data_IF_864173331057
#
_entry.id   IF_864173331057
#
_cell.length_a   1.000
_cell.length_b   1.000
_cell.length_c   1.000
_cell.angle_alpha   90.00
_cell.angle_beta   90.00
_cell.angle_gamma   90.00
#
_symmetry.space_group_name_H-M   'P 1'
#
loop_
_entity.id
_entity.type
_entity.pdbx_description
1 polymer ?
#
# COMPACT_ATOMS: atom_id res chain seq x y z
N UNK A 1 16.99 -19.31 7.88
CA UNK A 1 16.49 -17.51 8.26
C UNK A 1 15.69 -17.52 7.60
N UNK A 2 14.90 -16.59 8.25
CA UNK A 2 13.74 -16.18 7.69
C UNK A 2 13.94 -14.54 8.01
N UNK A 3 14.79 -14.07 6.38
CA UNK A 3 14.38 -12.69 6.77
C UNK A 3 13.33 -11.89 5.58
N UNK A 4 12.86 -10.81 6.46
CA UNK A 4 11.53 -10.58 6.08
C UNK A 4 11.91 -9.63 5.24
N UNK A 5 11.50 -9.05 4.08
CA UNK A 5 11.92 -8.46 2.61
C UNK A 5 10.89 -6.95 3.19
N UNK A 6 11.77 -6.21 3.29
CA UNK A 6 11.55 -4.59 3.39
C UNK A 6 11.61 -4.30 1.54
N UNK A 7 10.05 -2.86 1.90
CA UNK A 7 9.94 -2.48 0.36
C UNK A 7 9.69 -1.23 1.02
N UNK A 8 9.29 -0.24 0.26
CA UNK A 8 8.54 0.99 0.50
C UNK A 8 7.36 0.91 -0.96
N UNK A 9 6.23 1.17 -0.62
CA UNK A 9 5.00 1.36 -1.52
C UNK A 9 5.16 2.45 -2.26
N UNK A 10 4.98 2.33 -3.61
CA UNK A 10 5.44 2.81 -4.72
C UNK A 10 3.88 2.79 -5.74
N UNK A 11 3.84 4.17 -6.58
CA UNK A 11 3.20 3.76 -7.75
C UNK A 11 3.86 3.51 -8.99
N UNK A 12 3.49 2.78 -9.99
CA UNK A 12 3.32 2.26 -11.40
C UNK A 12 4.26 3.72 -11.73
N UNK A 13 5.49 3.63 -12.53
CA UNK A 13 6.16 4.28 -13.39
C UNK A 13 5.28 4.67 -14.61
N UNK A 14 5.02 6.16 -15.15
CA UNK A 14 3.90 6.99 -15.62
C UNK A 14 4.16 6.10 -17.13
N UNK A 15 5.44 5.72 -17.76
CA UNK A 15 5.15 5.18 -19.05
C UNK A 15 4.42 4.07 -18.45
N UNK A 16 4.70 2.99 -17.70
CA UNK A 16 3.67 1.81 -17.48
C UNK A 16 1.76 1.98 -17.29
N UNK A 17 0.95 2.67 -18.16
CA UNK A 17 0.12 2.79 -18.37
C UNK A 17 -0.80 1.41 -18.40
N UNK A 18 -1.96 2.01 -17.28
CA UNK A 18 -2.29 0.72 -16.70
C UNK A 18 -3.56 1.43 -16.52
N UNK A 19 -5.29 0.68 -17.26
CA UNK A 19 -6.35 1.58 -16.42
C UNK A 19 -6.81 1.21 -15.29
N UNK A 20 -6.02 0.15 -14.51
CA UNK A 20 -6.56 -0.26 -13.22
C UNK A 20 -5.58 0.40 -12.20
N UNK A 21 -5.95 1.45 -11.10
CA UNK A 21 -4.99 1.81 -10.04
C UNK A 21 -4.55 0.68 -9.80
N UNK A 22 -3.05 0.76 -9.03
CA UNK A 22 -2.24 -0.47 -8.65
C UNK A 22 -0.91 0.49 -7.73
N UNK A 23 -0.65 -0.71 -6.59
CA UNK A 23 0.35 -0.09 -5.85
C UNK A 23 1.44 -1.16 -6.26
N UNK A 24 2.68 -0.98 -6.56
CA UNK A 24 3.64 -2.03 -6.24
C UNK A 24 4.48 -1.41 -4.95
N UNK A 25 5.05 -2.65 -4.36
CA UNK A 25 5.85 -3.47 -3.75
C UNK A 25 6.80 -4.44 -4.60
N UNK A 26 7.99 -4.32 -4.33
CA UNK A 26 9.03 -5.13 -4.74
C UNK A 26 9.15 -5.24 -6.15
N UNK A 27 8.18 -4.43 -7.17
CA UNK A 27 8.13 -5.04 -8.05
C UNK A 27 6.53 -5.67 -8.41
N UNK A 28 5.92 -6.43 -7.37
CA UNK A 28 4.87 -6.89 -7.69
C UNK A 28 3.92 -5.72 -7.29
N UNK A 29 2.43 -6.50 -7.50
CA UNK A 29 1.33 -5.33 -7.70
C UNK A 29 0.57 -5.64 -6.30
N UNK A 30 0.38 -5.06 -5.57
CA UNK A 30 -0.28 -4.95 -4.49
C UNK A 30 -2.27 -5.53 -4.55
N UNK A 31 -2.18 -6.61 -3.98
CA UNK A 31 -4.11 -6.41 -3.97
C UNK A 31 -4.84 -6.07 -2.73
N UNK A 32 -6.09 -5.64 -2.98
CA UNK A 32 -7.00 -5.10 -1.89
C UNK A 32 -6.89 -6.48 -0.83
N UNK A 33 -7.08 -5.51 0.26
CA UNK A 33 -7.43 -6.80 1.42
C UNK A 33 -5.38 -7.28 1.94
N UNK A 34 -4.40 -7.17 1.18
CA UNK A 34 -3.46 -7.53 1.83
C UNK A 34 -2.58 -6.98 3.28
N UNK A 35 -2.11 -7.52 4.22
CA UNK A 35 -2.11 -6.78 5.52
C UNK A 35 -0.01 -6.91 5.75
N UNK A 36 0.02 -5.85 6.13
CA UNK A 36 1.64 -5.69 5.89
C UNK A 36 1.94 -4.77 7.18
N UNK A 37 3.09 -5.19 7.87
CA UNK A 37 3.99 -4.18 9.18
C UNK A 37 4.59 -3.20 8.36
N UNK A 38 4.12 -1.97 8.77
CA UNK A 38 4.26 -0.44 8.39
C UNK A 38 5.24 0.02 9.38
N UNK A 39 6.05 0.78 8.84
CA UNK A 39 7.14 1.41 9.79
C UNK A 39 6.68 3.26 9.83
N UNK A 40 6.09 3.20 11.44
CA UNK A 40 5.85 4.51 11.83
C UNK A 40 6.45 4.90 12.44
N UNK A 41 6.53 6.43 12.89
CA UNK A 41 7.47 7.38 14.16
C UNK A 41 7.62 6.02 15.46
N UNK A 42 6.92 5.52 15.47
CA UNK A 42 6.49 5.16 16.99
C UNK A 42 6.65 3.24 16.80
N UNK A 43 7.35 3.09 15.60
CA UNK A 43 7.69 1.52 15.89
C UNK A 43 6.38 0.94 14.79
N UNK A 44 6.90 -0.18 14.54
CA UNK A 44 6.10 -1.37 13.36
C UNK A 44 4.43 -1.44 13.49
N UNK A 45 3.34 -1.49 12.75
CA UNK A 45 2.28 -1.34 13.17
C UNK A 45 1.61 -2.30 12.06
N UNK A 46 0.91 -3.43 12.36
CA UNK A 46 0.04 -4.04 11.12
C UNK A 46 -0.93 -3.14 10.50
N UNK A 47 -0.90 -3.23 9.50
CA UNK A 47 -2.34 -2.29 8.32
C UNK A 47 -2.51 -3.17 7.60
N UNK A 48 -3.90 -2.82 7.00
CA UNK A 48 -4.58 -3.59 6.13
C UNK A 48 -4.25 -2.22 4.89
N UNK A 49 -4.48 -2.82 3.88
CA UNK A 49 -4.53 -2.05 2.67
C UNK A 49 -5.28 -2.28 2.03
N UNK A 50 -6.35 -1.08 1.52
CA UNK A 50 -7.94 -1.63 0.86
C UNK A 50 -7.77 -0.25 -0.33
N UNK A 51 -8.46 -0.77 -1.47
CA UNK A 51 -8.96 0.16 -2.60
C UNK A 51 -10.42 0.41 -2.69
N UNK A 52 -10.93 1.53 -2.46
CA UNK A 52 -11.77 2.32 -2.72
C UNK A 52 -12.78 2.76 -4.23
N UNK A 53 -13.36 2.04 -4.91
CA UNK A 53 -13.64 2.48 -6.09
C UNK A 53 -15.02 3.58 -5.95
N UNK A 54 -14.43 5.26 -5.78
CA UNK A 54 -15.54 6.27 -6.26
C UNK A 54 -16.22 5.96 -7.48
N UNK A 55 -17.47 6.29 -7.28
CA UNK A 55 -18.18 6.57 -8.68
C UNK A 55 -17.85 7.70 -9.31
N UNK A 56 -17.10 8.60 -8.88
CA UNK A 56 -17.35 9.47 -10.16
C UNK A 56 -15.26 10.43 -9.32
N UNK A 57 -14.77 9.32 -9.07
CA UNK A 57 -12.99 9.53 -9.17
C UNK A 57 -12.49 8.27 -9.48
N UNK A 58 -11.11 8.55 -9.86
CA UNK A 58 -10.35 6.90 -9.64
C UNK A 58 -9.87 6.35 -9.01
N UNK A 59 -10.04 5.10 -9.16
CA UNK A 59 -9.75 4.28 -7.33
C UNK A 59 -8.42 4.76 -6.94
N UNK A 60 -9.14 5.12 -5.23
CA UNK A 60 -8.04 5.39 -3.78
C UNK A 60 -7.43 4.02 -3.39
N UNK A 61 -5.98 3.67 -3.20
CA UNK A 61 -5.87 2.65 -2.12
C UNK A 61 -5.58 3.67 -0.53
N UNK A 62 -5.92 2.96 0.49
CA UNK A 62 -6.04 3.62 1.80
C UNK A 62 -5.87 2.72 2.49
N UNK A 63 -5.36 2.85 3.65
CA UNK A 63 -5.10 2.12 5.22
C UNK A 63 -6.65 2.13 5.97
N UNK A 64 -7.19 0.69 5.95
CA UNK A 64 -8.64 0.35 6.73
C UNK A 64 -8.47 0.36 7.87
N UNK A 65 -7.39 0.05 8.58
CA UNK A 65 -6.64 -0.04 10.08
C UNK A 65 -7.33 0.76 10.41
N UNK A 66 -8.37 0.44 11.55
CA UNK A 66 -8.84 1.91 12.33
C UNK A 66 -7.36 2.56 13.07
N UNK A 67 -7.89 3.99 13.02
CA UNK A 67 -6.31 4.69 13.34
C UNK A 67 -5.58 4.95 12.41
N UNK A 68 -5.68 4.56 11.33
CA UNK A 68 -5.16 4.90 10.40
C UNK A 68 -5.20 5.26 8.76
N UNK A 69 -6.65 5.38 8.60
CA UNK A 69 -7.27 5.52 8.11
C UNK A 69 -6.89 7.17 6.91
N UNK A 70 -6.34 8.04 7.49
CA UNK A 70 -5.97 9.48 7.64
C UNK A 70 -4.40 9.18 6.68
N UNK A 71 -3.97 8.08 6.85
CA UNK A 71 -2.81 7.85 6.24
C UNK A 71 -2.56 7.39 4.96
N UNK A 72 -1.84 8.00 3.29
CA UNK A 72 -1.80 7.74 2.44
C UNK A 72 -0.41 6.37 2.37
N UNK A 73 -1.28 5.02 1.99
CA UNK A 73 -0.35 4.57 1.87
C UNK A 73 0.95 4.73 0.83
N UNK A 74 0.81 5.07 -0.09
CA UNK A 74 2.31 5.48 -0.79
C UNK A 74 3.14 6.39 -0.21
N UNK A 75 4.50 5.53 -0.33
CA UNK A 75 5.60 5.79 0.65
C UNK A 75 5.95 5.14 1.54
N UNK A 76 5.19 4.19 2.30
CA UNK A 76 4.96 3.71 3.45
C UNK A 76 6.41 2.44 3.28
N UNK A 77 7.12 2.28 4.21
CA UNK A 77 8.10 1.28 4.35
C UNK A 77 7.64 0.13 5.07
N UNK A 78 7.06 -0.74 4.57
CA UNK A 78 6.45 -2.04 4.96
C UNK A 78 7.37 -3.60 5.36
N UNK A 79 7.06 -4.42 5.81
CA UNK A 79 7.51 -5.84 5.95
C UNK A 79 6.86 -6.63 5.09
N UNK A 80 7.24 -7.12 4.09
CA UNK A 80 6.37 -8.05 3.29
C UNK A 80 6.01 -9.68 3.48
#
# INVERSE_FOLDING_TARGET
>A
MNMEKLGQIQLPAPEDFDPHPRLLLNGRSIHAGETFHALFPDGWREITIEMSWEPEGPGCWYISTPGFTHICPIGLFVKE
#
